data_IF_757158609188
#
_entry.id   IF_757158609188
#
_cell.length_a   1.000
_cell.length_b   1.000
_cell.length_c   1.000
_cell.angle_alpha   90.00
_cell.angle_beta   90.00
_cell.angle_gamma   90.00
#
_symmetry.space_group_name_H-M   'P 1'
#
loop_
_entity.id
_entity.type
_entity.pdbx_description
1 polymer ?
#
# COMPACT_ATOMS: atom_id res chain seq x y z
N UNK A 1 3.86 8.03 10.34
CA UNK A 1 4.11 6.67 9.72
C UNK A 1 4.26 6.02 8.30
N UNK A 2 4.58 5.09 8.23
CA UNK A 2 4.96 4.33 7.16
C UNK A 2 3.88 3.29 6.80
N UNK A 3 3.11 3.18 6.44
CA UNK A 3 1.84 2.07 6.01
C UNK A 3 1.97 1.19 4.91
N UNK A 4 1.98 -0.38 5.14
CA UNK A 4 2.53 -1.21 3.95
C UNK A 4 0.41 -1.64 3.22
N UNK A 5 0.02 -1.98 1.97
CA UNK A 5 -1.08 -2.34 1.62
C UNK A 5 -0.88 -3.24 1.12
N UNK A 6 -0.66 -4.56 1.45
CA UNK A 6 -0.43 -5.48 0.57
C UNK A 6 -1.53 -6.15 -0.14
N UNK A 7 -0.95 -6.67 -2.03
CA UNK A 7 -1.39 -7.28 -2.44
C UNK A 7 -2.64 -6.91 -3.36
N UNK A 8 -2.54 -5.44 -3.68
CA UNK A 8 -2.94 -4.57 -4.12
C UNK A 8 -3.72 -5.14 -6.30
N UNK A 9 -4.35 -4.70 -6.66
CA UNK A 9 -4.49 -5.07 -8.39
C UNK A 9 -3.61 -4.97 -8.59
N UNK A 10 -3.05 -5.49 -9.73
CA UNK A 10 -1.79 -4.99 -10.90
C UNK A 10 -2.38 -3.56 -11.53
N UNK A 11 -3.57 -3.36 -11.90
CA UNK A 11 -4.29 -2.23 -12.43
C UNK A 11 -4.60 -1.16 -11.55
N UNK A 12 -3.77 -1.19 -10.31
CA UNK A 12 -4.31 -0.15 -9.12
C UNK A 12 -2.76 1.01 -9.59
N UNK A 13 -3.82 2.21 -10.00
CA UNK A 13 -2.61 3.32 -10.02
C UNK A 13 -2.30 3.75 -8.45
N UNK A 14 -1.36 4.45 -8.76
CA UNK A 14 -0.93 5.64 -7.25
C UNK A 14 -1.89 6.57 -6.90
N UNK A 15 -2.61 7.17 -8.37
CA UNK A 15 -4.06 8.26 -7.92
C UNK A 15 -5.11 7.09 -7.02
N UNK A 16 -5.29 6.00 -7.41
CA UNK A 16 -6.34 5.78 -6.93
C UNK A 16 -5.97 5.15 -5.72
N UNK A 17 -5.33 5.03 -5.31
CA UNK A 17 -4.48 4.19 -3.78
C UNK A 17 -4.61 5.29 -2.87
N UNK A 18 -4.02 6.52 -3.07
CA UNK A 18 -4.13 7.76 -2.99
C UNK A 18 -5.39 8.56 -2.42
N UNK A 19 -6.11 8.18 -3.17
CA UNK A 19 -7.49 8.57 -3.25
C UNK A 19 -8.52 7.57 -2.38
N UNK A 20 -8.40 6.55 -2.00
CA UNK A 20 -8.60 5.86 -0.93
C UNK A 20 -8.44 5.79 0.22
N UNK A 21 -7.08 6.43 0.35
CA UNK A 21 -6.29 6.78 1.51
C UNK A 21 -6.89 8.06 2.42
N UNK A 22 -7.16 8.77 1.02
CA UNK A 22 -7.45 10.48 1.11
C UNK A 22 -8.87 10.01 1.92
N UNK A 23 -10.01 9.45 1.02
CA UNK A 23 -11.44 9.09 1.40
C UNK A 23 -11.33 8.83 2.66
N UNK A 24 -10.59 7.91 3.16
CA UNK A 24 -10.52 6.96 4.84
C UNK A 24 -10.25 8.27 5.74
N UNK A 25 -9.20 8.86 5.50
CA UNK A 25 -9.29 10.10 6.01
C UNK A 25 -10.22 10.75 6.13
N UNK A 26 -10.39 11.55 5.57
CA UNK A 26 -11.92 12.79 5.09
C UNK A 26 -13.19 12.16 6.00
N UNK A 27 -13.25 10.74 5.73
CA UNK A 27 -14.25 10.38 6.42
C UNK A 27 -14.54 10.83 8.04
N UNK A 28 -12.99 11.42 8.78
CA UNK A 28 -13.57 11.59 10.21
C UNK A 28 -13.41 13.00 10.34
N UNK A 29 -14.26 13.72 10.86
CA UNK A 29 -14.74 15.24 11.11
C UNK A 29 -14.48 14.76 12.69
N UNK A 30 -14.26 14.01 13.09
CA UNK A 30 -14.45 14.45 14.86
C UNK A 30 -12.96 13.56 15.42
N UNK A 31 -11.76 13.26 15.10
CA UNK A 31 -11.37 12.38 16.15
C UNK A 31 -9.96 14.19 15.95
N UNK A 32 -9.48 14.29 17.81
CA UNK A 32 -8.60 14.92 17.62
C UNK A 32 -7.62 14.38 17.40
N UNK A 33 -6.62 14.03 16.31
CA UNK A 33 -5.86 13.98 16.10
C UNK A 33 -4.56 14.74 16.66
N UNK A 34 -3.31 14.35 16.67
CA UNK A 34 -2.36 15.71 17.03
C UNK A 34 -2.04 16.91 15.89
N UNK A 35 -2.39 16.54 14.85
CA UNK A 35 -2.53 17.49 13.77
C UNK A 35 -3.52 17.07 12.69
N UNK A 36 -3.58 17.86 11.61
CA UNK A 36 -4.67 17.75 10.87
C UNK A 36 -3.97 16.19 9.71
N UNK A 37 -4.66 15.26 9.41
CA UNK A 37 -3.96 14.56 8.52
C UNK A 37 -3.28 15.00 7.21
N UNK A 38 -2.16 14.59 6.95
CA UNK A 38 -1.55 14.44 5.29
C UNK A 38 -0.57 13.28 5.23
N UNK A 39 -1.29 13.12 3.93
CA UNK A 39 -0.43 11.91 3.26
C UNK A 39 0.77 12.37 2.22
N UNK A 40 2.25 12.13 2.99
CA UNK A 40 3.34 12.52 2.64
C UNK A 40 4.15 11.80 1.41
N UNK A 41 4.00 10.47 1.43
CA UNK A 41 4.21 9.75 0.06
C UNK A 41 3.24 8.67 -0.45
N UNK A 42 2.61 8.05 -1.19
CA UNK A 42 2.16 7.07 -1.78
C UNK A 42 2.52 6.64 -2.87
N UNK A 43 3.35 5.05 -3.24
CA UNK A 43 3.64 4.83 -3.93
C UNK A 43 2.97 3.25 -3.87
N UNK A 44 2.83 2.87 -5.58
CA UNK A 44 2.78 1.24 -5.85
C UNK A 44 4.20 0.82 -6.16
N UNK A 45 4.08 -0.32 -5.59
CA UNK A 45 5.53 -1.04 -5.74
C UNK A 45 5.16 -2.51 -6.58
N UNK A 46 5.90 -2.84 -6.94
CA UNK A 46 6.32 -4.14 -8.11
C UNK A 46 6.77 -4.60 -7.33
N UNK A 47 6.92 -6.02 -6.49
CA UNK A 47 7.57 -7.06 -6.25
C UNK A 47 7.56 -8.27 -7.14
N UNK A 48 8.99 -8.73 -7.86
CA UNK A 48 8.99 -9.73 -8.48
C UNK A 48 10.20 -10.77 -8.12
N UNK A 49 9.28 -12.29 -7.60
CA UNK A 49 10.16 -13.47 -6.97
C UNK A 49 11.29 -13.75 -8.03
N UNK A 50 11.92 -14.99 -7.79
CA UNK A 50 12.95 -15.68 -8.58
C UNK A 50 12.33 -16.38 -9.58
N UNK A 51 10.86 -17.00 -9.40
CA UNK A 51 10.11 -17.51 -10.05
C UNK A 51 9.40 -16.97 -11.37
N UNK A 52 9.97 -15.71 -10.62
CA UNK A 52 8.74 -14.39 -12.39
C UNK A 52 7.60 -14.30 -11.95
N UNK A 53 6.63 -14.41 -10.61
CA UNK A 53 5.96 -14.47 -9.87
C UNK A 53 6.14 -12.55 -10.03
N UNK A 54 4.56 -11.86 -9.76
CA UNK A 54 4.66 -10.74 -9.46
C UNK A 54 3.46 -10.12 -8.71
N UNK A 55 3.76 -9.34 -7.95
CA UNK A 55 2.95 -9.05 -6.91
C UNK A 55 2.93 -7.85 -6.70
N UNK A 56 1.96 -6.86 -6.27
CA UNK A 56 1.72 -5.19 -6.28
C UNK A 56 1.34 -5.29 -5.34
N UNK A 57 2.09 -3.84 -4.17
CA UNK A 57 1.72 -3.63 -3.13
C UNK A 57 1.70 -2.34 -3.12
N UNK A 58 0.97 -1.31 -2.25
CA UNK A 58 0.63 -0.32 -1.55
C UNK A 58 1.81 -0.14 -0.65
N UNK A 59 2.72 1.14 -0.73
CA UNK A 59 3.10 2.13 0.26
C UNK A 59 2.90 3.28 0.51
N UNK A 60 2.43 3.80 1.78
CA UNK A 60 1.58 5.44 2.11
C UNK A 60 2.55 5.72 3.51
N UNK A 61 2.78 6.83 3.24
CA UNK A 61 3.48 7.46 4.23
C UNK A 61 2.10 8.96 5.31
N UNK A 62 2.09 8.34 6.36
CA UNK A 62 0.89 9.27 7.04
C UNK A 62 1.17 9.72 7.95
N UNK A 63 0.76 11.35 8.29
CA UNK A 63 1.11 12.11 9.69
C UNK A 63 0.31 12.73 9.99
N UNK A 64 -0.22 12.72 11.29
CA UNK A 64 -0.06 11.82 12.01
C UNK A 64 0.28 10.64 12.51
N UNK A 65 0.95 10.59 13.57
CA UNK A 65 1.10 8.47 13.55
C UNK A 65 -0.17 7.94 13.98
N UNK A 66 -0.86 8.88 15.10
CA UNK A 66 -2.03 8.64 15.50
C UNK A 66 -3.19 7.99 13.98
N UNK A 67 -2.94 9.04 13.48
CA UNK A 67 -3.66 9.00 12.11
C UNK A 67 -3.35 7.72 11.14
N UNK A 68 -2.27 7.51 10.83
CA UNK A 68 -1.80 6.29 10.48
C UNK A 68 -2.15 4.91 10.84
N UNK A 69 -2.36 5.28 12.37
CA UNK A 69 -2.78 4.08 13.13
C UNK A 69 -4.25 3.59 13.22
N UNK A 70 -4.94 4.55 13.58
CA UNK A 70 -6.44 4.83 13.18
C UNK A 70 -6.31 4.52 11.29
N UNK A 71 -6.29 5.01 10.59
CA UNK A 71 -5.69 4.27 9.22
C UNK A 71 -5.96 3.12 8.93
N UNK A 72 -4.73 2.07 9.26
CA UNK A 72 -4.74 0.47 10.00
C UNK A 72 -6.28 0.01 10.55
N UNK A 73 -6.74 0.79 11.25
CA UNK A 73 -7.57 -0.36 12.23
C UNK A 73 -9.06 0.05 11.11
N UNK A 74 -9.16 1.10 10.65
CA UNK A 74 -10.86 1.56 9.82
C UNK A 74 -10.01 1.15 8.08
N UNK A 75 -9.13 0.10 7.76
CA UNK A 75 -8.81 -0.04 6.39
C UNK A 75 -9.92 -1.37 5.88
N UNK A 76 -10.49 -2.41 7.19
CA UNK A 76 -10.90 -3.26 7.17
C UNK A 76 -12.05 -2.82 6.45
N UNK A 77 -12.47 -3.81 5.19
CA UNK A 77 -13.61 -3.49 4.05
C UNK A 77 -13.56 -2.76 2.96
N UNK A 78 -12.21 -2.09 2.81
CA UNK A 78 -12.21 -1.30 1.41
C UNK A 78 -11.73 -2.35 0.68
N UNK A 79 -11.60 -1.90 -0.40
CA UNK A 79 -11.88 -2.65 -1.72
C UNK A 79 -10.85 -1.67 -2.73
N UNK A 80 -10.30 -2.14 -3.73
CA UNK A 80 -9.52 -1.86 -4.62
C UNK A 80 -10.05 -2.65 -6.02
N UNK A 81 -10.54 -1.96 -6.65
CA UNK A 81 -11.38 -3.13 -8.12
C UNK A 81 -11.81 -4.26 -7.59
N UNK A 82 -12.52 -4.15 -7.04
CA UNK A 82 -13.44 -5.51 -6.34
C UNK A 82 -12.95 -6.46 -4.89
N UNK A 83 -11.58 -6.03 -5.39
CA UNK A 83 -10.50 -6.74 -3.90
C UNK A 83 -10.28 -5.80 -2.55
N UNK A 84 -10.75 -6.96 -1.88
CA UNK A 84 -10.30 -6.52 -0.51
C UNK A 84 -8.77 -6.15 -0.16
N UNK A 85 -8.81 -4.92 0.01
CA UNK A 85 -7.12 -4.93 0.64
C UNK A 85 -7.48 -4.52 2.32
N UNK A 86 -6.27 -4.59 2.45
CA UNK A 86 -5.51 -4.63 4.00
C UNK A 86 -4.43 -3.98 4.47
N UNK A 87 -4.38 -3.03 5.25
CA UNK A 87 -3.44 -2.12 5.73
C UNK A 87 -2.78 -2.54 7.07
N UNK A 88 -1.50 -2.21 6.83
CA UNK A 88 -0.12 -2.81 8.52
C UNK A 88 0.91 -2.13 8.66
N UNK A 89 1.17 -1.63 9.47
CA UNK A 89 2.72 -0.95 9.57
C UNK A 89 3.76 -1.28 9.07
N UNK A 90 4.32 -0.23 8.27
CA UNK A 90 5.06 -1.19 7.27
C UNK A 90 6.79 -1.25 8.60
N UNK A 91 7.17 -2.69 8.89
CA UNK A 91 8.40 -2.32 9.70
C UNK A 91 9.55 -2.35 8.87
N UNK A 92 10.29 -1.10 8.94
CA UNK A 92 11.44 -1.07 9.01
C UNK A 92 12.75 -1.48 9.30
N UNK A 93 13.19 -2.65 8.81
CA UNK A 93 14.54 -3.83 9.55
C UNK A 93 15.55 -2.70 9.55
N UNK A 94 16.08 -2.38 10.70
CA UNK A 94 17.44 -2.55 10.82
C UNK A 94 18.67 -2.98 10.48
N UNK A 95 19.30 -3.13 9.08
CA UNK A 95 20.07 -4.37 8.91
C UNK A 95 21.56 -4.28 9.76
N UNK A 96 21.59 -2.96 10.27
CA UNK A 96 22.96 -2.93 11.21
C UNK A 96 22.75 -3.86 12.81
N UNK A 97 21.70 -3.73 13.74
CA UNK A 97 21.50 -4.11 14.65
C UNK A 97 21.60 -5.63 15.15
N UNK A 98 21.31 -6.44 14.22
CA UNK A 98 21.89 -7.86 14.10
C UNK A 98 22.39 -8.70 13.04
N UNK A 99 23.04 -9.36 12.33
CA UNK A 99 23.49 -10.24 11.55
C UNK A 99 22.75 -11.28 12.22
N UNK A 100 21.58 -11.87 12.23
CA UNK A 100 21.42 -13.48 12.43
C UNK A 100 22.05 -14.52 11.81
N UNK A 101 23.06 -15.51 12.69
CA UNK A 101 23.35 -16.48 11.50
C UNK A 101 22.15 -16.44 10.11
N UNK A 102 23.08 -16.83 9.19
CA UNK A 102 22.71 -16.66 7.72
C UNK A 102 21.54 -17.97 7.19
N UNK A 103 21.52 -18.61 8.27
CA UNK A 103 20.61 -19.12 8.37
C UNK A 103 18.93 -19.33 8.74
N UNK A 104 19.16 -18.08 9.82
CA UNK A 104 18.13 -17.75 10.50
C UNK A 104 17.01 -16.90 9.42
N UNK A 105 17.89 -15.91 8.43
CA UNK A 105 17.52 -15.01 7.35
C UNK A 105 16.34 -15.23 7.11
N UNK A 106 15.13 -15.49 6.72
CA UNK A 106 14.03 -15.95 5.64
C UNK A 106 13.34 -14.81 4.80
N UNK A 107 14.33 -13.94 4.36
CA UNK A 107 14.46 -12.86 3.66
C UNK A 107 14.56 -13.97 1.93
N UNK A 108 13.52 -13.57 1.28
CA UNK A 108 13.62 -13.98 -0.73
C UNK A 108 14.56 -13.27 -1.15
N UNK A 109 15.46 -13.38 -0.89
CA UNK A 109 17.00 -12.90 -1.60
C UNK A 109 16.73 -12.61 -3.34
N UNK A 110 15.88 -13.45 -4.02
CA UNK A 110 15.52 -13.05 -5.09
C UNK A 110 13.93 -11.84 -5.71
N UNK A 111 14.16 -11.34 -4.39
CA UNK A 111 13.20 -10.58 -4.88
C UNK A 111 13.74 -9.04 -5.57
N UNK A 112 13.19 -8.65 -6.79
CA UNK A 112 13.29 -7.42 -7.04
C UNK A 112 11.84 -6.61 -6.22
N UNK A 113 12.87 -4.96 -6.75
CA UNK A 113 11.22 -4.53 -5.67
C UNK A 113 11.74 -3.08 -6.75
N UNK A 114 10.39 -2.61 -7.26
CA UNK A 114 10.93 -1.80 -8.29
C UNK A 114 9.09 -1.03 -7.70
N UNK A 115 9.37 0.48 -8.34
CA UNK A 115 8.54 1.57 -7.72
C UNK A 115 7.67 1.91 -9.21
N UNK A 116 6.19 1.39 -9.38
CA UNK A 116 5.66 1.64 -10.44
C UNK A 116 5.47 3.60 -10.77
N UNK A 117 5.84 3.91 -12.00
CA UNK A 117 5.99 5.29 -12.30
C UNK A 117 4.99 5.47 -12.83
N UNK A 118 4.80 5.08 -13.55
CA UNK A 118 3.22 5.51 -14.28
C UNK A 118 2.48 3.97 -14.60
N UNK A 119 1.46 3.62 -14.00
CA UNK A 119 0.15 3.04 -14.36
C UNK A 119 -0.94 3.98 -15.58
N UNK A 120 -0.20 3.62 -16.76
CA UNK A 120 -1.27 3.65 -18.00
C UNK A 120 -2.29 2.66 -17.63
N UNK A 121 -3.44 3.28 -17.17
CA UNK A 121 -4.44 2.07 -17.25
C UNK A 121 -4.40 1.38 -18.24
N UNK A 122 -4.29 0.16 -18.76
CA UNK A 122 -5.03 -0.66 -19.37
C UNK A 122 -6.20 -0.44 -19.31
N UNK A 123 -7.02 0.87 -20.08
CA UNK A 123 -7.98 0.27 -20.07
C UNK A 123 -8.79 -0.39 -20.75
N UNK A 124 -9.90 -1.29 -19.62
CA UNK A 124 -10.30 -2.60 -19.87
C UNK A 124 -11.56 -1.81 -20.28
N UNK A 125 -11.32 -1.86 -21.72
CA UNK A 125 -12.95 -1.62 -22.27
C UNK A 125 -14.05 -2.23 -21.54
N UNK A 126 -15.02 -1.07 -20.94
CA UNK A 126 -16.48 -1.31 -20.83
C UNK A 126 -17.04 -1.81 -21.36
N UNK A 127 -17.21 -3.00 -22.10
CA UNK A 127 -17.98 -3.49 -23.20
C UNK A 127 -19.52 -3.78 -22.31
N UNK A 128 -20.69 -3.36 -23.16
CA UNK A 128 -21.59 -3.33 -22.64
C UNK A 128 -22.23 -2.53 -21.99
N UNK A 129 -22.70 -0.86 -22.13
CA UNK A 129 -23.88 -0.28 -22.69
C UNK A 129 -24.51 -1.50 -23.20
N UNK A 130 -25.58 -2.27 -22.35
CA UNK A 130 -26.90 -2.66 -22.43
C UNK A 130 -27.23 -1.84 -22.44
N UNK A 131 -28.31 -1.83 -23.93
CA UNK A 131 -29.62 -0.53 -23.92
C UNK A 131 -30.83 -1.34 -23.06
#
# INVERSE_FOLDING_TARGET
MKIFIPRVPATTTKRELEGLVAGLLDKRFHFPFTKRPQINNCDVLQFRDGEGIVEYHGLVSVTPDDAGSWLISHFKGQQLHNKSVFARQFMQRNRQQSRPAAEADRRRHHIQITKVVNSNPKVMAIDSFRR
#
